data_IF_446389668050
#
_entry.id   IF_446389668050
#
_cell.length_a   1.000
_cell.length_b   1.000
_cell.length_c   1.000
_cell.angle_alpha   90.00
_cell.angle_beta   90.00
_cell.angle_gamma   90.00
#
_symmetry.space_group_name_H-M   'P 1'
#
loop_
_entity.id
_entity.type
_entity.pdbx_description
1 polymer ?
#
# COMPACT_ATOMS: atom_id res chain seq x y z
N UNK A 1 -37.61 -17.67 -15.95
CA UNK A 1 -37.11 -17.01 -14.60
C UNK A 1 -35.70 -17.31 -14.58
N UNK A 2 -35.19 -16.27 -15.09
CA UNK A 2 -33.64 -16.47 -15.51
C UNK A 2 -32.59 -15.70 -14.48
N UNK A 3 -32.18 -16.37 -13.93
CA UNK A 3 -30.96 -15.97 -12.75
C UNK A 3 -29.78 -15.45 -13.21
N UNK A 4 -29.62 -14.19 -13.20
CA UNK A 4 -28.68 -13.36 -13.94
C UNK A 4 -27.64 -13.73 -13.19
N UNK A 5 -26.50 -14.39 -13.24
CA UNK A 5 -25.58 -14.71 -12.93
C UNK A 5 -24.86 -13.71 -12.80
N UNK A 6 -24.73 -12.61 -11.73
CA UNK A 6 -24.21 -11.61 -11.30
C UNK A 6 -22.49 -12.11 -11.62
N UNK A 7 -21.70 -11.64 -12.80
CA UNK A 7 -20.35 -11.97 -13.13
C UNK A 7 -19.60 -11.47 -12.03
N UNK A 8 -18.81 -11.58 -10.91
CA UNK A 8 -18.33 -10.87 -10.37
C UNK A 8 -17.12 -10.90 -10.62
N UNK A 9 -16.94 -9.43 -10.14
CA UNK A 9 -15.27 -8.40 -11.10
C UNK A 9 -14.68 -9.50 -10.84
N UNK A 10 -13.44 -9.88 -12.01
CA UNK A 10 -12.33 -10.62 -12.01
C UNK A 10 -10.94 -10.29 -10.69
N UNK A 11 -10.68 -11.02 -9.90
CA UNK A 11 -9.67 -11.03 -8.78
C UNK A 11 -8.46 -10.44 -9.47
N UNK A 12 -7.93 -9.41 -8.70
CA UNK A 12 -6.92 -9.33 -9.18
C UNK A 12 -5.40 -9.44 -8.22
N UNK A 13 -6.00 -9.71 -6.90
CA UNK A 13 -5.19 -10.32 -6.19
C UNK A 13 -5.86 -11.98 -6.11
N UNK A 14 -5.59 -13.12 -5.66
CA UNK A 14 -6.05 -14.49 -4.90
C UNK A 14 -5.10 -14.98 -3.72
N UNK A 15 -5.21 -15.41 -3.12
CA UNK A 15 -4.46 -16.06 -2.11
C UNK A 15 -5.35 -17.53 -1.71
N UNK A 16 -4.62 -18.40 -1.35
CA UNK A 16 -5.36 -19.87 -1.19
C UNK A 16 -4.44 -20.40 0.11
N UNK A 17 -4.80 -20.08 1.63
CA UNK A 17 -4.07 -20.70 2.45
C UNK A 17 -2.73 -20.46 2.89
N UNK A 18 -2.34 -19.24 2.24
CA UNK A 18 -1.12 -18.33 2.50
C UNK A 18 -0.18 -18.19 3.66
N UNK A 19 0.71 -18.30 3.99
CA UNK A 19 1.40 -18.31 5.14
C UNK A 19 2.95 -18.34 5.36
N UNK A 20 3.18 -17.82 5.58
CA UNK A 20 4.59 -17.54 6.16
C UNK A 20 5.36 -17.86 7.54
N UNK A 21 6.66 -18.57 8.30
CA UNK A 21 7.12 -18.76 8.51
C UNK A 21 8.11 -18.25 9.09
N UNK A 22 8.33 -17.91 10.11
CA UNK A 22 9.40 -16.74 11.09
C UNK A 22 10.36 -17.97 11.63
N UNK A 23 11.67 -17.47 12.07
CA UNK A 23 12.74 -18.09 13.13
C UNK A 23 11.98 -18.64 14.41
N UNK A 24 10.73 -17.97 14.90
CA UNK A 24 10.45 -18.80 15.93
C UNK A 24 8.63 -19.01 16.20
N UNK A 25 8.68 -19.57 14.73
CA UNK A 25 7.00 -19.84 14.31
C UNK A 25 6.10 -18.87 13.46
N UNK A 26 5.37 -19.27 12.95
CA UNK A 26 4.30 -18.87 11.70
C UNK A 26 4.01 -17.03 11.79
N UNK A 27 4.37 -16.36 11.12
CA UNK A 27 4.48 -14.73 11.07
C UNK A 27 2.55 -14.34 10.84
N UNK A 28 2.54 -16.05 9.89
CA UNK A 28 0.93 -15.19 9.70
C UNK A 28 0.65 -16.86 8.92
N UNK A 29 -0.67 -17.65 8.74
CA UNK A 29 -1.03 -19.04 8.48
C UNK A 29 -2.24 -18.71 7.86
N UNK A 30 -2.64 -19.54 7.20
CA UNK A 30 -4.50 -19.84 6.88
C UNK A 30 -4.08 -18.59 5.93
N UNK A 31 -4.33 -17.66 5.54
CA UNK A 31 -4.79 -16.58 5.13
C UNK A 31 -5.14 -16.73 3.27
N UNK A 32 -6.87 -16.67 3.41
CA UNK A 32 -7.44 -16.96 2.38
C UNK A 32 -8.29 -15.30 2.00
N UNK A 33 -8.04 -14.97 0.75
CA UNK A 33 -8.05 -13.40 0.14
C UNK A 33 -8.56 -13.76 -1.50
N UNK A 34 -9.46 -12.91 -2.03
CA UNK A 34 -9.88 -12.59 -3.11
C UNK A 34 -10.02 -10.87 -3.32
N UNK A 35 -9.47 -10.47 -3.74
CA UNK A 35 -9.25 -8.78 -3.90
C UNK A 35 -9.43 -8.53 -5.22
N UNK A 36 -10.72 -8.01 -5.75
CA UNK A 36 -11.27 -6.83 -7.00
C UNK A 36 -10.52 -5.57 -7.25
N UNK A 37 -10.81 -5.42 -8.46
CA UNK A 37 -9.86 -3.89 -8.78
C UNK A 37 -11.15 -2.55 -7.13
N UNK A 38 -10.36 -1.86 -6.35
CA UNK A 38 -10.82 -1.14 -5.89
C UNK A 38 -10.11 -0.90 -4.32
N UNK A 39 -10.36 -0.37 -3.15
CA UNK A 39 -10.14 0.08 -1.77
C UNK A 39 -10.06 -1.45 -0.92
N UNK A 40 -9.22 -2.36 -0.63
CA UNK A 40 -9.16 -2.98 0.33
C UNK A 40 -8.42 -2.46 1.52
N UNK A 41 -9.18 -2.70 2.75
CA UNK A 41 -8.87 -2.94 4.18
C UNK A 41 -8.35 -4.19 4.73
N UNK A 42 -6.86 -4.78 4.83
CA UNK A 42 -6.80 -5.67 5.57
C UNK A 42 -6.54 -5.25 6.97
N UNK A 43 -7.29 -6.08 7.46
CA UNK A 43 -7.55 -6.14 9.08
C UNK A 43 -6.79 -7.38 9.87
N UNK A 44 -5.80 -6.54 10.40
CA UNK A 44 -5.09 -7.82 11.61
C UNK A 44 -4.57 -6.92 12.65
N UNK A 45 -4.13 -7.55 13.75
CA UNK A 45 -3.13 -7.21 14.72
C UNK A 45 -1.71 -6.52 14.01
N UNK A 46 -1.55 -5.30 14.46
CA UNK A 46 -0.16 -4.81 14.34
C UNK A 46 0.84 -5.23 14.24
N UNK A 47 1.66 -4.94 13.42
CA UNK A 47 3.55 -5.76 13.62
C UNK A 47 3.56 -6.71 12.69
N UNK A 48 4.73 -7.79 12.98
CA UNK A 48 5.45 -8.35 12.44
C UNK A 48 4.46 -9.31 10.85
N UNK A 49 3.31 -9.84 11.57
CA UNK A 49 2.45 -10.75 11.26
C UNK A 49 1.53 -9.98 9.53
N UNK A 50 1.49 -8.26 10.27
CA UNK A 50 0.55 -7.77 8.97
C UNK A 50 1.72 -7.13 7.86
N UNK A 51 2.54 -6.70 8.42
CA UNK A 51 3.71 -6.09 7.55
C UNK A 51 4.49 -7.41 6.78
N UNK A 52 4.22 -8.42 7.20
CA UNK A 52 5.04 -9.67 5.94
C UNK A 52 3.72 -10.12 5.39
N UNK A 53 1.94 -10.07 5.64
CA UNK A 53 1.55 -10.43 4.63
C UNK A 53 1.42 -9.66 3.37
N UNK A 54 1.41 -8.05 3.82
CA UNK A 54 1.21 -6.99 2.66
C UNK A 54 2.18 -7.41 2.30
N UNK A 55 3.52 -7.27 2.58
CA UNK A 55 5.26 -7.48 1.98
C UNK A 55 4.63 -8.71 0.91
N UNK A 56 4.18 -10.17 1.72
CA UNK A 56 4.05 -10.97 0.60
C UNK A 56 2.69 -11.07 -0.77
N UNK A 57 2.02 -10.22 -0.36
CA UNK A 57 1.03 -9.59 -1.54
C UNK A 57 1.69 -8.75 -2.65
N UNK A 58 2.84 -8.26 -1.95
CA UNK A 58 3.33 -7.22 -3.08
C UNK A 58 4.39 -8.04 -3.75
N UNK A 59 4.81 -9.60 -3.32
CA UNK A 59 5.93 -9.97 -4.16
C UNK A 59 7.33 -9.82 -3.45
N UNK A 60 7.52 -8.96 -2.24
CA UNK A 60 8.56 -9.15 -1.70
C UNK A 60 9.30 -9.57 -0.40
N UNK A 61 8.47 -11.01 -0.29
CA UNK A 61 8.28 -11.99 0.34
C UNK A 61 7.75 -12.95 -0.15
N UNK A 62 8.28 -14.65 0.00
CA UNK A 62 8.05 -15.89 -0.68
C UNK A 62 6.99 -16.25 0.34
N UNK A 63 6.20 -16.80 0.07
CA UNK A 63 5.27 -17.64 0.93
C UNK A 63 5.65 -18.83 1.24
N UNK A 64 5.99 -19.34 2.43
CA UNK A 64 6.03 -20.84 3.22
C UNK A 64 5.41 -21.67 2.10
N UNK A 65 3.78 -21.70 2.97
CA UNK A 65 2.61 -22.11 2.18
C UNK A 65 1.53 -21.37 1.82
N UNK A 66 0.96 -22.05 0.87
CA UNK A 66 -0.46 -21.64 -0.04
C UNK A 66 0.31 -21.22 -1.48
N UNK A 67 -0.67 -20.94 -1.48
CA UNK A 67 -0.56 -19.67 -3.05
C UNK A 67 -1.09 -18.45 -2.90
N UNK A 68 -0.52 -17.60 -3.85
CA UNK A 68 -0.42 -16.68 -4.06
C UNK A 68 -0.72 -16.37 -5.68
N UNK A 69 -1.76 -15.26 -6.65
CA UNK A 69 -1.25 -15.23 -7.88
C UNK A 69 -2.32 -13.41 -7.88
N UNK A 70 -1.78 -12.86 -8.35
CA UNK A 70 -1.47 -11.41 -8.16
C UNK A 70 -1.57 -10.77 -9.86
N UNK A 71 -2.37 -10.69 -10.52
CA UNK A 71 -2.86 -10.42 -12.13
C UNK A 71 -2.16 -11.36 -13.16
N UNK A 72 -2.25 -12.73 -12.52
CA UNK A 72 -2.56 -13.76 -13.32
C UNK A 72 -0.22 -14.06 -13.32
N UNK A 73 0.22 -13.78 -12.08
CA UNK A 73 1.29 -14.31 -12.14
C UNK A 73 1.64 -14.57 -10.59
N UNK A 74 2.28 -15.59 -10.32
CA UNK A 74 2.92 -16.88 -9.07
C UNK A 74 3.71 -16.53 -8.52
N UNK A 75 4.94 -15.70 -9.50
CA UNK A 75 6.53 -15.62 -9.03
C UNK A 75 6.25 -14.54 -8.52
N UNK A 76 6.86 -14.59 -7.10
CA UNK A 76 7.44 -13.29 -6.18
C UNK A 76 7.67 -12.03 -7.15
N UNK A 77 9.03 -12.60 -7.90
CA UNK A 77 9.46 -11.09 -9.00
C UNK A 77 8.77 -10.62 -10.35
N UNK A 78 8.03 -11.54 -10.49
CA UNK A 78 6.58 -10.69 -11.75
C UNK A 78 5.35 -9.82 -10.77
N UNK A 79 5.33 -10.54 -9.74
CA UNK A 79 4.19 -9.87 -9.05
C UNK A 79 4.50 -8.59 -8.37
N UNK A 80 6.32 -8.48 -8.45
CA UNK A 80 6.92 -7.07 -7.92
C UNK A 80 6.79 -6.47 -9.07
N UNK A 81 6.56 -6.67 -9.93
CA UNK A 81 6.12 -5.39 -11.18
C UNK A 81 5.00 -5.29 -11.09
N UNK A 82 3.90 -5.51 -10.46
CA UNK A 82 2.22 -4.74 -10.91
C UNK A 82 2.25 -4.38 -9.18
N UNK A 83 3.36 -4.44 -8.40
CA UNK A 83 2.87 -3.48 -6.81
C UNK A 83 3.80 -3.22 -6.66
N UNK A 84 3.61 -1.18 -6.25
CA UNK A 84 4.09 -0.20 -5.72
C UNK A 84 3.95 -0.86 -4.11
N UNK A 85 4.63 -0.21 -3.37
CA UNK A 85 4.80 -0.12 -1.47
C UNK A 85 4.91 0.78 -1.10
N UNK A 86 4.16 1.43 -0.08
CA UNK A 86 4.57 2.60 0.35
C UNK A 86 4.15 2.43 1.69
N UNK A 87 4.79 3.53 2.64
CA UNK A 87 4.33 3.57 4.26
C UNK A 87 4.62 1.95 4.93
N UNK A 88 6.08 1.51 5.03
CA UNK A 88 6.50 0.74 5.39
C UNK A 88 7.16 0.84 6.33
N UNK A 89 6.87 0.46 7.93
CA UNK A 89 8.13 1.08 8.94
C UNK A 89 9.27 0.34 9.01
N UNK A 90 10.16 1.00 8.85
CA UNK A 90 11.92 0.38 8.54
C UNK A 90 12.03 -0.21 7.07
N UNK A 91 11.06 0.13 6.10
CA UNK A 91 11.32 -0.41 4.90
C UNK A 91 11.44 0.69 3.80
N UNK A 92 10.95 1.80 3.65
CA UNK A 92 10.62 2.96 2.76
C UNK A 92 10.82 4.34 3.22
N UNK A 93 11.65 4.31 4.82
CA UNK A 93 12.11 5.82 5.40
C UNK A 93 12.75 6.86 4.80
N UNK A 94 12.59 7.95 4.75
CA UNK A 94 13.12 9.02 4.05
C UNK A 94 14.04 9.87 4.80
N UNK A 95 15.31 9.94 4.82
CA UNK A 95 16.26 10.77 5.12
C UNK A 95 15.69 12.14 5.70
N UNK A 96 16.00 11.87 6.79
CA UNK A 96 15.31 13.47 7.79
C UNK A 96 16.06 14.82 7.01
N UNK A 97 16.81 14.57 6.77
CA UNK A 97 17.96 15.77 6.81
C UNK A 97 17.98 16.20 4.88
N UNK A 98 17.04 15.65 4.30
CA UNK A 98 16.54 16.11 2.71
C UNK A 98 15.41 16.72 2.86
N UNK A 99 15.02 17.54 1.31
CA UNK A 99 14.02 18.13 1.05
C UNK A 99 12.93 17.55 0.42
N UNK A 100 11.67 17.76 0.56
CA UNK A 100 11.00 17.50 -0.47
C UNK A 100 11.32 17.18 -2.22
N UNK A 101 11.54 18.22 -2.42
CA UNK A 101 11.90 18.01 -3.69
C UNK A 101 13.04 17.15 -4.24
N UNK A 102 14.44 17.05 -3.59
CA UNK A 102 15.18 15.84 -3.58
C UNK A 102 14.66 14.75 -3.21
N UNK A 103 13.64 14.22 -2.43
CA UNK A 103 13.32 12.95 -2.67
C UNK A 103 12.36 12.53 -3.71
N UNK A 104 11.52 13.53 -4.59
CA UNK A 104 11.00 13.71 -5.48
C UNK A 104 11.83 13.48 -6.85
N UNK A 105 13.00 14.09 -6.91
CA UNK A 105 13.26 14.37 -7.78
C UNK A 105 14.61 12.90 -7.94
N UNK A 106 15.17 12.01 -6.97
CA UNK A 106 15.73 11.16 -6.65
C UNK A 106 14.64 9.97 -7.69
N UNK A 107 13.81 9.36 -6.49
CA UNK A 107 12.68 8.91 -7.33
C UNK A 107 12.66 8.78 -8.69
N UNK A 108 11.90 9.79 -9.08
CA UNK A 108 11.75 9.98 -10.56
C UNK A 108 12.84 9.71 -11.56
N UNK A 109 14.50 9.90 -10.89
CA UNK A 109 16.06 9.65 -11.32
C UNK A 109 16.10 7.90 -11.71
N UNK A 110 15.33 7.09 -10.45
CA UNK A 110 15.16 6.13 -10.06
C UNK A 110 14.26 5.29 -11.47
N UNK A 111 13.56 5.89 -10.99
CA UNK A 111 12.67 5.21 -12.65
C UNK A 111 12.54 5.44 -13.76
N UNK A 112 13.73 6.51 -14.08
CA UNK A 112 13.65 7.09 -15.75
C UNK A 112 14.91 6.09 -16.10
N UNK A 113 15.18 6.00 -17.49
CA UNK A 113 15.88 5.63 -18.45
C UNK A 113 17.31 6.42 -17.96
N UNK A 114 18.35 5.61 -17.65
CA UNK A 114 19.67 6.32 -17.45
C UNK A 114 20.18 7.56 -18.24
N UNK A 115 19.56 7.94 -19.31
CA UNK A 115 19.78 8.99 -20.20
C UNK A 115 18.84 10.17 -20.16
N UNK A 116 17.35 10.07 -19.49
CA UNK A 116 16.66 10.89 -19.16
C UNK A 116 17.20 12.49 -18.51
N UNK A 117 17.07 13.58 -18.75
CA UNK A 117 16.96 14.35 -18.03
C UNK A 117 15.40 14.52 -16.91
N UNK A 118 15.99 14.46 -16.08
CA UNK A 118 15.10 14.96 -14.84
C UNK A 118 14.89 15.96 -14.60
N UNK A 119 13.95 16.87 -14.61
CA UNK A 119 12.93 18.14 -14.85
C UNK A 119 13.21 18.52 -12.52
N UNK A 120 13.64 19.68 -12.25
CA UNK A 120 13.35 19.58 -10.83
C UNK A 120 12.43 19.49 -10.40
N UNK A 121 11.21 20.20 -11.08
CA UNK A 121 9.56 19.68 -10.83
C UNK A 121 9.38 18.38 -10.71
N UNK A 122 9.62 17.20 -11.47
CA UNK A 122 9.14 16.04 -11.54
C UNK A 122 8.56 15.18 -9.96
N UNK A 123 7.60 15.19 -10.30
CA UNK A 123 6.40 14.43 -9.68
C UNK A 123 5.91 15.60 -9.11
N UNK A 124 5.62 16.77 -8.92
CA UNK A 124 5.42 17.73 -8.59
C UNK A 124 3.44 17.41 -8.74
N UNK A 125 2.77 17.37 -9.93
CA UNK A 125 1.93 16.76 -10.40
C UNK A 125 1.39 15.84 -9.75
N UNK A 126 1.99 14.56 -9.46
CA UNK A 126 1.38 13.38 -8.70
C UNK A 126 1.25 13.98 -7.12
N UNK A 127 2.47 14.74 -6.84
CA UNK A 127 1.92 14.90 -5.19
C UNK A 127 0.99 15.75 -4.75
N UNK A 128 0.58 16.65 -5.52
CA UNK A 128 -0.56 17.63 -5.79
C UNK A 128 -1.91 16.68 -6.15
N UNK A 129 -1.67 16.03 -6.77
CA UNK A 129 -3.01 14.42 -7.39
C UNK A 129 -2.81 13.57 -5.85
N UNK A 130 -1.80 12.98 -5.06
CA UNK A 130 -1.82 12.50 -4.01
C UNK A 130 -2.13 13.33 -2.68
N UNK A 131 -1.98 14.61 -2.76
CA UNK A 131 -2.45 15.39 -1.66
C UNK A 131 -3.83 15.94 -1.82
N UNK A 132 -4.33 16.10 -2.85
CA UNK A 132 -6.18 16.60 -3.42
C UNK A 132 -6.20 17.65 -2.65
N UNK A 133 -6.96 17.98 -2.20
CA UNK A 133 -7.79 19.37 -1.14
C UNK A 133 -6.20 19.57 -0.20
N UNK A 134 -5.71 18.51 0.64
CA UNK A 134 -4.93 18.66 1.56
C UNK A 134 -3.43 19.59 1.14
N UNK A 135 -3.12 20.75 1.47
CA UNK A 135 -1.93 21.42 0.73
C UNK A 135 -0.85 20.52 0.91
N UNK A 136 0.29 20.54 -0.38
CA UNK A 136 1.15 19.61 -0.29
C UNK A 136 2.45 20.85 0.72
N UNK A 137 3.10 19.76 1.21
CA UNK A 137 4.71 20.45 1.63
C UNK A 137 5.36 21.57 0.38
N UNK A 138 5.73 22.65 0.54
CA UNK A 138 6.67 23.42 -0.03
C UNK A 138 7.84 22.52 -0.28
N UNK A 139 8.45 22.78 -1.93
CA UNK A 139 9.64 21.93 -2.16
C UNK A 139 10.70 21.43 -1.72
N UNK A 140 10.79 22.83 -0.91
CA UNK A 140 12.34 23.20 0.35
C UNK A 140 11.67 22.86 1.94
N UNK A 141 10.55 22.16 2.28
CA UNK A 141 10.40 21.79 3.46
C UNK A 141 11.30 20.33 3.73
N UNK A 142 11.72 20.68 4.80
CA UNK A 142 12.97 18.85 4.96
C UNK A 142 11.86 17.87 5.53
N UNK A 143 12.31 16.81 4.85
CA UNK A 143 11.42 15.27 5.93
C UNK A 143 11.27 15.55 7.27
N UNK A 144 11.84 15.86 7.94
CA UNK A 144 11.79 15.77 9.66
C UNK A 144 11.09 17.29 10.47
N UNK A 145 10.58 17.60 9.24
CA UNK A 145 9.22 19.13 9.03
C UNK A 145 7.65 18.68 9.11
N UNK A 146 7.81 17.58 8.64
CA UNK A 146 6.86 16.74 8.22
C UNK A 146 5.63 16.70 9.31
N UNK A 147 4.57 16.70 9.00
CA UNK A 147 3.58 15.88 9.92
C UNK A 147 3.37 14.68 9.57
N UNK A 148 2.79 13.43 10.69
CA UNK A 148 2.65 12.23 10.49
C UNK A 148 1.85 11.94 8.70
N UNK A 149 1.10 12.70 9.02
CA UNK A 149 0.30 12.87 7.42
C UNK A 149 0.61 13.31 5.81
N UNK A 150 1.27 14.17 6.45
CA UNK A 150 1.90 14.28 5.30
C UNK A 150 3.75 13.88 4.66
N UNK A 151 4.05 13.35 5.99
CA UNK A 151 5.20 11.88 5.60
C UNK A 151 3.90 11.18 4.63
N UNK A 152 3.13 10.33 5.47
CA UNK A 152 2.48 9.20 4.58
C UNK A 152 2.22 9.40 3.48
N UNK A 153 1.46 10.65 3.03
CA UNK A 153 0.95 10.89 1.71
C UNK A 153 2.23 11.22 0.63
N UNK A 154 3.10 11.63 1.13
CA UNK A 154 4.93 11.59 0.21
C UNK A 154 5.12 10.09 0.29
N UNK A 155 5.02 9.43 1.25
CA UNK A 155 5.85 8.04 0.72
C UNK A 155 4.74 7.29 -0.02
N UNK A 156 3.43 7.72 -0.07
CA UNK A 156 2.56 7.36 -0.98
C UNK A 156 2.82 7.95 -2.76
N UNK A 157 3.30 9.49 -2.58
CA UNK A 157 3.59 9.86 -3.99
C UNK A 157 4.33 9.03 -4.30
N UNK A 158 5.81 8.98 -3.55
CA UNK A 158 6.93 8.05 -4.43
C UNK A 158 6.53 7.08 -4.77
N UNK A 159 5.52 6.34 -4.70
CA UNK A 159 5.85 4.93 -4.69
C UNK A 159 4.46 4.74 -6.05
N UNK A 160 3.32 5.95 -6.06
CA UNK A 160 2.65 5.70 -7.23
C UNK A 160 3.62 6.41 -8.80
N UNK A 161 4.90 7.08 -8.24
CA UNK A 161 5.60 7.25 -9.32
C UNK A 161 5.88 6.57 -10.20
N UNK A 162 5.67 4.97 -10.02
CA UNK A 162 5.99 3.76 -10.43
C UNK A 162 4.94 3.43 -11.30
N UNK A 163 3.74 4.44 -11.51
CA UNK A 163 2.43 3.56 -12.77
C UNK A 163 2.00 2.40 -12.35
N UNK A 164 2.46 1.14 -11.03
CA UNK A 164 1.31 -0.22 -11.13
C UNK A 164 0.63 0.37 -10.76
N UNK A 165 -0.26 -1.20 -11.24
CA UNK A 165 -1.63 -1.23 -10.87
C UNK A 165 -2.03 -1.67 -9.46
N UNK A 166 -1.35 -1.75 -8.84
CA UNK A 166 -1.17 -2.09 -7.81
C UNK A 166 -0.24 -1.42 -6.73
N UNK A 167 -1.14 -0.78 -5.66
CA UNK A 167 -0.17 -0.05 -4.12
C UNK A 167 -0.81 -0.70 -3.15
N UNK A 168 0.45 -1.26 -2.46
CA UNK A 168 -0.04 -2.19 -1.30
C UNK A 168 0.68 -1.18 -0.31
N UNK A 169 -0.23 -0.92 0.78
CA UNK A 169 0.27 0.45 1.98
C UNK A 169 0.37 -0.28 3.09
N UNK A 170 1.26 0.20 4.16
CA UNK A 170 1.15 -0.44 5.00
C UNK A 170 0.80 0.11 6.07
N UNK A 171 0.69 -0.14 7.72
CA UNK A 171 -0.02 0.27 8.77
C UNK A 171 -0.56 1.75 8.55
N UNK A 172 -1.78 2.03 8.42
CA UNK A 172 -2.30 3.21 8.77
C UNK A 172 -2.39 3.72 10.13
N UNK A 173 -1.76 3.27 10.73
CA UNK A 173 -1.93 3.66 12.41
C UNK A 173 -0.57 5.20 12.40
N UNK A 174 0.27 4.47 11.68
CA UNK A 174 1.42 5.48 11.39
C UNK A 174 0.89 7.24 11.74
N UNK A 175 -0.66 7.35 10.85
CA UNK A 175 -1.25 8.54 11.02
C UNK A 175 -2.23 8.57 12.16
N UNK A 176 -1.51 8.87 13.57
CA UNK A 176 -1.78 9.29 14.54
C UNK A 176 -3.29 9.90 14.91
N UNK A 177 -3.14 11.55 14.83
CA UNK A 177 -4.24 11.58 15.16
C UNK A 177 -5.71 11.20 14.21
N UNK A 178 -6.85 10.93 14.41
CA UNK A 178 -7.77 10.63 14.11
C UNK A 178 -8.53 11.62 12.29
N UNK A 179 -8.36 13.00 12.93
CA UNK A 179 -8.50 13.53 11.74
C UNK A 179 -7.97 13.39 10.29
N UNK A 180 -6.41 13.44 10.76
CA UNK A 180 -5.26 13.23 9.83
C UNK A 180 -5.53 12.06 9.27
N UNK A 181 -6.19 10.52 9.83
CA UNK A 181 -5.94 9.46 9.32
C UNK A 181 -7.82 9.29 8.66
N UNK A 182 -8.83 10.55 8.99
CA UNK A 182 -9.53 10.12 7.88
C UNK A 182 -9.60 10.86 6.79
N UNK A 183 -8.50 11.79 6.45
CA UNK A 183 -8.25 12.25 5.20
C UNK A 183 -7.42 11.51 4.47
N UNK A 184 -6.31 10.67 5.44
CA UNK A 184 -5.34 9.93 4.88
C UNK A 184 -6.38 8.50 4.28
N UNK A 185 -7.19 7.94 4.42
CA UNK A 185 -8.32 7.49 3.91
C UNK A 185 -8.89 7.35 2.82
N UNK A 186 -9.50 8.80 2.95
CA UNK A 186 -9.68 9.45 1.48
C UNK A 186 -9.13 9.51 0.69
N UNK A 187 -7.96 9.99 1.08
CA UNK A 187 -7.13 10.13 -0.28
C UNK A 187 -6.52 8.71 -1.11
N UNK A 188 -6.87 7.75 -0.05
CA UNK A 188 -6.23 5.98 -0.33
C UNK A 188 -7.48 5.70 -1.18
N UNK A 189 -8.94 6.01 -1.05
CA UNK A 189 -10.14 5.99 -1.90
C UNK A 189 -10.10 6.48 -3.24
N UNK A 190 -9.60 7.56 -3.12
CA UNK A 190 -9.13 8.35 -4.43
C UNK A 190 -8.29 7.67 -5.15
N UNK A 191 -7.23 7.50 -4.85
CA UNK A 191 -6.41 6.63 -5.52
C UNK A 191 -7.16 5.38 -5.94
N UNK A 192 -7.88 4.88 -5.29
CA UNK A 192 -8.24 3.03 -5.62
C UNK A 192 -8.86 3.57 -7.38
N UNK A 193 -9.83 4.49 -7.71
CA UNK A 193 -10.11 4.95 -8.89
C UNK A 193 -9.09 4.50 -9.91
N UNK A 194 -7.89 4.56 -9.42
CA UNK A 194 -6.76 4.53 -10.61
C UNK A 194 -5.92 3.22 -10.89
N UNK A 195 -5.95 2.80 -9.17
CA UNK A 195 -5.50 1.42 -8.84
C UNK A 195 -5.89 0.86 -7.68
N UNK A 196 -5.94 -0.88 -7.76
CA UNK A 196 -6.30 -1.63 -6.99
C UNK A 196 -5.03 -1.17 -5.44
N UNK A 197 -6.21 -0.52 -4.32
CA UNK A 197 -5.01 -0.18 -3.24
C UNK A 197 -5.25 -1.38 -1.80
N UNK A 198 -4.33 -1.11 -1.21
CA UNK A 198 -4.63 -2.58 -0.07
C UNK A 198 -3.87 -1.69 0.91
N UNK A 199 -4.70 -1.50 2.17
CA UNK A 199 -3.92 -1.36 3.43
C UNK A 199 -3.95 -2.10 4.38
N UNK A 200 -2.87 -1.97 5.42
CA UNK A 200 -3.23 -2.80 6.75
C UNK A 200 -3.62 -1.76 7.49
N UNK A 201 -4.49 -2.17 8.23
CA UNK A 201 -4.97 -1.65 9.66
C UNK A 201 -5.62 -2.21 10.67
N UNK A 202 -4.76 -1.87 11.61
CA UNK A 202 -5.58 -2.77 12.77
C UNK A 202 -6.66 -2.71 13.82
N UNK A 203 -7.69 -1.85 13.63
CA UNK A 203 -8.80 -1.05 13.58
C UNK A 203 -9.87 -0.98 12.25
N UNK A 204 -11.01 -1.37 12.17
CA UNK A 204 -11.59 -1.30 10.61
C UNK A 204 -11.67 0.23 10.99
N UNK A 205 -11.70 1.25 9.66
CA UNK A 205 -12.29 2.15 8.88
C UNK A 205 -13.08 2.97 9.50
N UNK A 206 -13.18 3.91 9.71
CA UNK A 206 -14.82 4.50 10.38
C UNK A 206 -15.86 4.61 8.45
N UNK A 207 -17.13 4.79 9.45
CA UNK A 207 -18.02 4.55 8.51
C UNK A 207 -18.54 5.98 7.64
N UNK A 208 -17.51 6.82 7.36
CA UNK A 208 -17.33 7.89 6.57
C UNK A 208 -16.11 7.23 5.96
N UNK A 209 -15.68 6.36 5.80
CA UNK A 209 -14.40 6.07 4.87
C UNK A 209 -15.09 5.61 3.26
N UNK A 210 -14.47 6.15 2.59
CA UNK A 210 -14.76 5.55 0.80
C UNK A 210 -15.36 4.62 0.96
N UNK A 211 -15.71 3.92 0.18
CA UNK A 211 -16.24 2.36 -0.48
C UNK A 211 -15.30 1.64 -0.54
N UNK A 212 -15.23 0.52 0.66
CA UNK A 212 -14.10 -0.42 0.62
C UNK A 212 -14.44 -1.80 1.02
N UNK A 213 -13.65 -2.91 0.46
CA UNK A 213 -13.73 -4.16 1.30
C UNK A 213 -12.84 -4.38 2.64
N UNK A 214 -13.55 -4.93 3.00
CA UNK A 214 -12.83 -5.02 4.55
C UNK A 214 -12.26 -6.46 4.77
N UNK A 215 -11.35 -7.24 4.68
CA UNK A 215 -10.93 -8.55 4.86
C UNK A 215 -10.27 -8.42 6.95
N UNK A 216 -11.17 -9.25 7.22
CA UNK A 216 -10.61 -9.39 8.61
C UNK A 216 -10.02 -10.55 8.87
N UNK A 217 -8.88 -10.60 9.29
CA UNK A 217 -8.27 -11.47 9.56
C UNK A 217 -7.51 -11.71 11.45
N UNK A 218 -8.36 -10.99 12.01
CA UNK A 218 -7.82 -10.91 13.61
C UNK A 218 -8.29 -12.43 14.09
N UNK A 219 -8.52 -13.92 13.80
CA UNK A 219 -8.95 -14.36 14.50
C UNK A 219 -7.50 -15.89 13.98
N UNK A 220 -6.76 -14.94 13.19
CA UNK A 220 -5.81 -16.36 12.33
C UNK A 220 -4.80 -16.32 13.45
N UNK A 221 -4.07 -15.54 14.38
CA UNK A 221 -3.23 -15.44 15.17
C UNK A 221 -3.36 -15.96 16.13
N UNK A 222 -4.39 -16.72 16.86
CA UNK A 222 -4.65 -17.57 18.09
C UNK A 222 -4.29 -18.90 17.48
N UNK A 223 -3.02 -19.09 17.16
CA UNK A 223 -2.67 -20.77 16.83
C UNK A 223 -2.37 -21.17 18.54
N UNK A 224 -3.02 -22.64 18.38
CA UNK A 224 -2.70 -23.80 19.60
C UNK A 224 -1.58 -23.79 19.49
#
# INVERSE_FOLDING_TARGET
>A
MDTQDETAAPAVITATGLGVDGEHGPLFSGIDLALTAGFHAVQMPGGPGQTTLLMTLAGRFKPTHGTLNVLGDTKPRAIRRHCAIAAFPDIDELEESVSVQTVLAEQRRWLAPWYAQIPREAGRSKLTEVFGETPPPAPGTYIVELSDLELFLLRITLATLSNRPILVVGDLEQVRDNARRTIAVERLGALAEQCTVVVGVTNPLGTDAPDHELHDHRILTEGD
#
